data_IF_450714506825
#
_entry.id   IF_450714506825
#
_cell.length_a   1.000
_cell.length_b   1.000
_cell.length_c   1.000
_cell.angle_alpha   90.00
_cell.angle_beta   90.00
_cell.angle_gamma   90.00
#
_symmetry.space_group_name_H-M   'P 1'
#
loop_
_entity.id
_entity.type
_entity.pdbx_description
1 polymer ?
#
# COMPACT_ATOMS: atom_id res chain seq x y z
N UNK A 1 3.23 22.94 -11.62
CA UNK A 1 4.38 23.86 -11.12
C UNK A 1 4.65 24.34 -9.82
N UNK A 2 5.79 23.23 -9.44
CA UNK A 2 6.14 23.89 -7.61
C UNK A 2 6.68 25.17 -7.55
N UNK A 3 6.24 26.06 -7.10
CA UNK A 3 6.77 26.99 -6.59
C UNK A 3 7.83 27.16 -6.25
N UNK A 4 8.95 27.37 -6.27
CA UNK A 4 10.21 27.26 -5.74
C UNK A 4 11.28 25.62 -5.18
N UNK A 5 10.54 24.66 -5.93
CA UNK A 5 11.48 23.56 -6.52
C UNK A 5 11.98 22.57 -5.08
N UNK A 6 11.40 22.98 -3.85
CA UNK A 6 11.57 22.57 -2.29
C UNK A 6 10.56 21.73 -2.28
N UNK A 7 10.45 20.56 -2.26
CA UNK A 7 8.99 19.61 -1.84
C UNK A 7 8.82 20.20 -0.12
N UNK A 8 7.56 20.75 0.61
CA UNK A 8 7.29 20.63 1.91
C UNK A 8 6.47 19.08 2.03
N UNK A 9 6.96 18.97 3.78
CA UNK A 9 6.42 17.73 4.31
C UNK A 9 6.02 18.51 5.71
N UNK A 10 4.53 18.11 5.92
CA UNK A 10 4.34 18.49 7.57
C UNK A 10 4.60 17.25 8.38
N UNK A 11 4.96 16.97 9.25
CA UNK A 11 5.37 16.14 9.92
C UNK A 11 4.37 16.27 11.46
N UNK A 12 3.45 15.25 11.79
CA UNK A 12 2.91 15.85 13.09
C UNK A 12 2.91 14.41 14.20
N UNK A 13 4.25 14.53 15.12
CA UNK A 13 4.56 13.86 16.23
C UNK A 13 4.90 14.34 17.04
N UNK A 14 4.01 13.62 18.40
CA UNK A 14 4.97 14.18 19.72
C UNK A 14 6.39 13.83 19.55
N UNK A 15 6.94 12.87 19.74
CA UNK A 15 7.83 12.53 20.02
C UNK A 15 9.14 13.47 19.39
N UNK A 16 10.18 13.81 20.18
CA UNK A 16 11.27 15.22 19.34
C UNK A 16 12.57 14.30 18.23
N UNK A 17 12.33 13.11 18.82
CA UNK A 17 13.40 12.26 18.72
C UNK A 17 13.30 11.83 17.12
N UNK A 18 11.94 11.15 16.94
CA UNK A 18 11.52 10.99 16.01
C UNK A 18 11.47 11.65 14.84
N UNK A 19 10.83 13.02 15.32
CA UNK A 19 11.05 13.97 14.29
C UNK A 19 12.31 14.57 13.69
N UNK A 20 13.57 14.33 14.69
CA UNK A 20 14.67 14.87 13.96
C UNK A 20 15.21 13.63 13.10
N UNK A 21 14.55 12.09 13.47
CA UNK A 21 15.00 11.39 12.17
C UNK A 21 14.50 11.07 11.05
N UNK A 22 12.90 11.31 11.26
CA UNK A 22 12.11 11.71 9.75
C UNK A 22 12.29 12.73 9.33
N UNK A 23 13.07 14.16 9.70
CA UNK A 23 12.92 15.11 9.46
C UNK A 23 14.49 14.81 8.44
N UNK A 24 15.45 14.26 9.05
CA UNK A 24 16.64 13.80 8.23
C UNK A 24 17.38 13.23 7.17
N UNK A 25 16.07 12.41 7.65
CA UNK A 25 15.96 11.51 6.12
C UNK A 25 15.07 11.69 5.21
N UNK A 26 14.43 12.44 5.53
CA UNK A 26 13.64 13.44 4.29
C UNK A 26 14.27 14.79 3.19
N UNK A 27 15.41 15.11 4.49
CA UNK A 27 15.71 16.28 3.78
C UNK A 27 17.29 15.27 3.16
N UNK A 28 17.55 14.13 2.95
CA UNK A 28 18.23 13.30 2.34
C UNK A 28 17.53 13.79 0.78
N UNK A 29 16.19 13.86 0.55
CA UNK A 29 15.80 13.90 -0.73
C UNK A 29 14.76 15.60 -0.94
N UNK A 30 15.37 16.65 -0.29
CA UNK A 30 15.85 17.66 -1.04
C UNK A 30 13.82 18.27 -0.18
N UNK A 31 13.36 17.62 0.74
CA UNK A 31 12.02 18.43 1.61
C UNK A 31 12.56 18.73 2.49
N UNK A 32 12.08 20.15 2.87
CA UNK A 32 11.97 20.95 3.82
C UNK A 32 10.61 20.42 4.62
N UNK A 33 10.94 19.98 6.36
CA UNK A 33 9.84 19.61 7.39
C UNK A 33 9.55 21.07 7.78
N UNK A 34 8.09 21.02 8.06
CA UNK A 34 7.45 21.34 9.46
C UNK A 34 6.75 20.83 10.21
N UNK A 35 6.60 20.95 11.37
CA UNK A 35 5.94 20.46 12.50
C UNK A 35 5.04 20.81 13.27
N UNK A 36 4.02 19.83 13.30
CA UNK A 36 2.94 20.13 14.48
C UNK A 36 2.87 18.61 15.48
N UNK A 37 2.88 19.09 16.70
CA UNK A 37 2.30 18.52 17.98
C UNK A 37 1.70 17.70 18.22
N UNK A 38 0.39 18.30 17.88
CA UNK A 38 -1.21 17.91 18.30
C UNK A 38 -2.07 17.99 16.83
N UNK A 39 -3.06 17.95 17.15
CA UNK A 39 -4.23 18.00 16.03
C UNK A 39 -4.51 19.77 15.77
N UNK A 40 -4.51 20.39 16.78
CA UNK A 40 -5.17 21.73 16.39
C UNK A 40 -3.80 22.32 15.38
N UNK A 41 -2.54 22.18 16.33
CA UNK A 41 -1.20 22.74 15.32
C UNK A 41 -1.56 22.24 14.03
N UNK A 42 -1.69 21.36 13.70
CA UNK A 42 -1.69 20.65 12.41
C UNK A 42 -2.94 21.35 11.12
N UNK A 43 -4.11 21.20 12.02
CA UNK A 43 -5.22 21.81 11.11
C UNK A 43 -4.86 23.25 11.04
N UNK A 44 -4.62 24.15 12.14
CA UNK A 44 -4.25 25.48 11.95
C UNK A 44 -3.41 25.85 10.97
N UNK A 45 -2.16 24.76 10.88
CA UNK A 45 -0.60 24.95 9.82
C UNK A 45 -1.63 24.58 8.66
N UNK A 46 -2.93 24.32 8.05
CA UNK A 46 -3.17 24.17 7.11
C UNK A 46 -3.58 25.45 6.21
N UNK A 47 -4.18 26.37 7.36
CA UNK A 47 -4.74 27.23 6.85
C UNK A 47 -3.34 28.60 6.66
N UNK A 48 -2.73 28.85 6.79
CA UNK A 48 -0.78 29.14 6.82
C UNK A 48 -0.17 28.96 5.58
N UNK A 49 0.23 30.12 4.88
CA UNK A 49 1.00 30.13 3.86
C UNK A 49 2.28 28.84 3.54
N UNK A 50 2.78 28.30 4.38
CA UNK A 50 3.26 27.11 4.47
C UNK A 50 2.75 26.00 4.82
N UNK A 51 1.47 26.05 4.84
CA UNK A 51 0.51 24.89 4.97
C UNK A 51 -0.14 24.81 3.46
N UNK A 52 -0.19 26.21 2.79
CA UNK A 52 -0.68 25.76 1.45
C UNK A 52 0.60 25.31 0.09
N UNK A 53 1.59 25.41 0.63
CA UNK A 53 2.94 24.94 0.14
C UNK A 53 2.63 23.27 0.50
N UNK A 54 2.31 22.76 1.04
CA UNK A 54 2.67 21.21 1.71
C UNK A 54 1.95 20.28 0.51
N UNK A 55 3.42 19.24 0.38
CA UNK A 55 3.15 18.32 -0.62
C UNK A 55 2.84 16.80 0.04
N UNK A 56 3.04 16.63 1.08
CA UNK A 56 2.71 15.80 2.09
C UNK A 56 2.72 16.06 3.28
N UNK A 57 1.84 14.96 3.92
CA UNK A 57 1.49 14.58 5.40
C UNK A 57 1.75 13.53 5.90
N UNK A 58 2.85 13.87 7.59
CA UNK A 58 3.58 12.05 7.90
C UNK A 58 2.72 12.62 9.36
N UNK A 59 1.39 11.77 9.44
CA UNK A 59 0.88 11.70 10.93
C UNK A 59 1.75 10.20 11.66
N UNK A 60 2.11 10.59 12.40
CA UNK A 60 2.58 9.41 13.90
C UNK A 60 1.25 9.14 14.77
N UNK A 61 0.79 7.68 15.20
CA UNK A 61 0.24 7.25 15.76
C UNK A 61 1.38 6.79 16.68
N UNK A 62 1.43 7.85 17.64
CA UNK A 62 2.08 7.84 18.97
C UNK A 62 1.85 7.31 20.67
N UNK A 63 0.28 6.83 20.48
CA UNK A 63 -0.08 6.89 21.62
C UNK A 63 -1.99 5.80 20.56
N UNK A 64 -2.00 4.53 21.65
CA UNK A 64 -3.08 3.89 21.63
C UNK A 64 -4.46 4.53 20.93
N UNK A 65 -4.49 5.39 22.03
CA UNK A 65 -5.68 6.21 22.32
C UNK A 65 -5.36 7.50 21.43
N UNK A 66 -5.02 8.04 20.52
CA UNK A 66 -5.21 8.85 20.00
C UNK A 66 -5.63 8.63 18.37
N UNK A 67 -6.87 9.26 18.44
CA UNK A 67 -7.59 9.05 17.42
C UNK A 67 -6.82 10.19 15.70
N UNK A 68 -6.61 8.45 14.94
CA UNK A 68 -5.70 9.25 14.40
C UNK A 68 -6.76 9.42 13.13
N UNK A 69 -7.94 8.82 12.78
CA UNK A 69 -9.11 8.68 11.44
C UNK A 69 -9.65 10.12 11.86
N UNK A 70 -10.41 10.90 13.67
CA UNK A 70 -10.74 11.67 13.02
C UNK A 70 -9.47 13.12 12.75
N UNK A 71 -8.43 12.77 13.26
CA UNK A 71 -7.60 13.83 12.75
C UNK A 71 -7.48 13.88 10.89
N UNK A 72 -7.21 12.30 10.43
CA UNK A 72 -6.95 12.17 8.57
C UNK A 72 -8.18 12.96 8.14
N UNK A 73 -9.29 12.47 8.96
CA UNK A 73 -10.49 12.70 7.90
C UNK A 73 -10.72 14.48 7.81
N UNK A 74 -10.46 15.17 9.10
CA UNK A 74 -10.40 16.49 9.27
C UNK A 74 -9.27 17.27 8.39
N UNK A 75 -8.42 17.07 7.99
CA UNK A 75 -7.26 16.93 7.53
C UNK A 75 -7.32 16.93 5.86
N UNK A 76 -8.15 15.64 5.84
CA UNK A 76 -8.62 15.57 3.89
C UNK A 76 -9.98 16.49 3.78
N UNK A 77 -10.43 16.44 4.78
CA UNK A 77 -11.71 17.60 4.31
C UNK A 77 -11.35 19.20 4.34
N UNK A 78 -10.35 19.40 4.34
CA UNK A 78 -9.47 20.52 4.65
C UNK A 78 -8.61 20.83 2.96
N UNK A 79 -7.85 20.02 2.70
CA UNK A 79 -6.90 19.95 1.81
C UNK A 79 -7.68 18.49 1.05
N UNK A 80 -8.26 17.76 -0.01
CA UNK A 80 -8.84 16.84 -0.70
C UNK A 80 -7.22 16.06 -1.35
N UNK A 81 -6.70 16.93 -1.80
CA UNK A 81 -5.36 16.11 -2.57
C UNK A 81 -3.99 16.05 -1.99
N UNK A 82 -4.28 16.30 -0.96
CA UNK A 82 -2.80 16.78 -0.09
C UNK A 82 -2.50 14.75 0.43
N UNK A 83 -1.97 14.21 0.07
CA UNK A 83 -1.56 12.80 0.65
C UNK A 83 -1.32 12.61 2.11
N UNK A 84 -1.68 11.94 2.68
CA UNK A 84 -1.47 11.78 4.04
C UNK A 84 -0.92 10.50 4.39
N UNK A 85 0.32 10.34 5.21
CA UNK A 85 1.01 9.14 4.91
C UNK A 85 0.86 8.81 6.52
N UNK A 86 0.16 7.81 7.16
CA UNK A 86 0.01 7.69 8.97
C UNK A 86 1.98 6.78 9.20
N UNK A 87 2.40 6.68 10.29
CA UNK A 87 3.39 6.04 10.45
C UNK A 87 2.57 5.78 11.83
N UNK A 88 2.73 3.84 12.37
CA UNK A 88 2.17 3.21 13.47
C UNK A 88 2.86 2.04 13.75
N UNK A 89 3.02 1.97 15.59
CA UNK A 89 4.14 1.33 16.07
C UNK A 89 3.49 0.22 16.01
N UNK A 90 2.07 -0.34 15.77
CA UNK A 90 1.63 -1.67 16.25
C UNK A 90 0.69 -1.94 14.92
N UNK A 91 1.38 -3.42 14.75
CA UNK A 91 0.71 -4.36 13.74
C UNK A 91 -0.93 -4.12 13.85
N UNK A 92 -1.84 -3.68 14.27
CA UNK A 92 -3.40 -3.78 14.56
C UNK A 92 -3.87 -2.79 13.12
N UNK A 93 -4.25 -3.84 12.30
CA UNK A 93 -4.45 -3.99 10.94
C UNK A 93 -6.11 -3.34 10.97
N UNK A 94 -6.39 -3.44 12.12
CA UNK A 94 -8.20 -2.19 12.45
C UNK A 94 -7.35 -1.21 12.58
N UNK A 95 -6.36 -0.44 12.94
CA UNK A 95 -5.71 1.50 12.86
C UNK A 95 -6.00 1.83 12.08
N UNK A 96 -5.07 1.08 10.96
CA UNK A 96 -4.46 0.97 10.13
C UNK A 96 -5.76 1.37 8.53
N UNK A 97 -6.50 0.52 8.55
CA UNK A 97 -7.63 0.29 8.12
C UNK A 97 -8.75 1.33 8.70
N UNK A 98 -8.68 1.60 9.76
CA UNK A 98 -9.49 2.71 10.33
C UNK A 98 -9.09 4.09 9.23
N UNK A 99 -8.05 4.53 8.98
CA UNK A 99 -7.01 5.52 9.51
C UNK A 99 -7.34 5.64 7.57
N UNK A 100 -7.65 4.27 6.57
CA UNK A 100 -7.86 4.22 4.98
C UNK A 100 -8.68 4.56 4.92
N UNK A 101 -10.04 4.15 5.84
CA UNK A 101 -11.52 4.62 5.66
C UNK A 101 -11.48 6.09 5.89
N UNK A 102 -10.37 6.76 6.98
CA UNK A 102 -10.68 8.54 6.87
C UNK A 102 -10.27 8.76 5.73
N UNK A 103 -9.61 8.18 4.94
CA UNK A 103 -8.75 8.61 3.87
C UNK A 103 -7.13 8.68 3.85
N UNK A 104 -6.43 8.34 4.69
CA UNK A 104 -5.16 7.99 4.44
C UNK A 104 -4.11 7.53 3.02
N UNK A 105 -3.81 8.21 2.58
CA UNK A 105 -3.05 7.86 1.14
C UNK A 105 -2.36 6.68 1.16
N UNK A 106 -1.25 6.44 2.35
CA UNK A 106 -1.00 5.07 2.71
C UNK A 106 -0.30 5.13 4.51
N UNK A 107 -0.05 3.56 4.64
CA UNK A 107 0.19 3.67 6.18
C UNK A 107 1.67 2.69 5.81
N UNK A 108 2.82 3.34 7.08
CA UNK A 108 3.95 2.56 7.26
C UNK A 108 4.33 1.99 8.73
N UNK A 109 4.61 0.56 8.95
CA UNK A 109 4.43 0.15 10.13
C UNK A 109 6.16 0.37 10.74
N UNK A 110 6.16 0.62 12.01
CA UNK A 110 7.37 0.65 12.88
C UNK A 110 8.15 -0.57 12.94
N UNK A 111 9.16 -0.95 12.74
CA UNK A 111 10.24 0.60 12.44
C UNK A 111 10.28 0.22 11.37
N UNK A 112 11.13 1.63 10.93
CA UNK A 112 10.93 2.62 9.64
C UNK A 112 12.03 2.36 8.88
N UNK A 113 12.31 2.01 8.14
CA UNK A 113 14.02 2.10 7.14
C UNK A 113 13.69 3.30 6.32
N UNK A 114 14.54 3.74 6.75
CA UNK A 114 14.88 5.66 5.82
C UNK A 114 14.39 4.99 4.34
N UNK A 115 15.12 3.91 3.39
CA UNK A 115 14.76 3.58 2.11
C UNK A 115 12.80 3.77 1.88
N UNK A 116 11.99 3.16 2.28
CA UNK A 116 10.94 2.69 2.87
C UNK A 116 10.24 4.18 2.94
N UNK A 117 10.50 5.05 3.79
CA UNK A 117 9.67 6.16 3.87
C UNK A 117 9.86 6.94 2.84
N UNK A 118 11.48 7.32 2.66
CA UNK A 118 11.63 7.63 0.92
C UNK A 118 11.05 7.27 -0.41
N UNK A 119 10.64 6.29 -0.26
CA UNK A 119 10.09 5.66 -1.39
C UNK A 119 8.35 5.76 -1.54
N UNK A 120 7.93 5.95 -0.35
CA UNK A 120 6.47 6.34 -0.25
C UNK A 120 6.30 7.70 -0.18
N UNK A 121 7.25 8.33 0.02
CA UNK A 121 7.11 10.01 -0.57
C UNK A 121 7.31 10.46 -1.85
N UNK A 122 7.90 9.69 -2.06
CA UNK A 122 8.14 10.13 -3.58
C UNK A 122 6.95 9.60 -4.53
N UNK A 123 6.26 8.36 -4.04
CA UNK A 123 4.72 7.76 -4.53
C UNK A 123 3.91 8.46 -4.38
N UNK A 124 3.58 9.22 -3.18
CA UNK A 124 2.49 9.86 -3.14
C UNK A 124 2.58 11.58 -3.53
N UNK A 125 3.65 11.67 -3.95
CA UNK A 125 4.22 13.26 -4.87
C UNK A 125 3.87 12.97 -6.07
N UNK A 126 4.80 11.84 -6.83
CA UNK A 126 4.84 11.19 -7.72
C UNK A 126 3.48 11.46 -8.91
N UNK A 127 2.24 11.27 -8.14
CA UNK A 127 1.01 11.38 -8.31
C UNK A 127 0.56 12.58 -8.93
N UNK A 128 1.96 13.80 -8.68
CA UNK A 128 1.09 15.29 -9.29
C UNK A 128 1.82 15.39 -10.28
N UNK A 129 3.17 14.55 -11.10
CA UNK A 129 3.85 15.04 -11.99
C UNK A 129 2.98 14.25 -13.47
N UNK A 130 1.86 13.30 -13.28
CA UNK A 130 1.26 13.15 -14.72
C UNK A 130 0.24 13.89 -14.49
N UNK A 131 0.49 15.17 -15.21
CA UNK A 131 -0.31 16.25 -16.03
C UNK A 131 -0.65 15.60 -17.10
N UNK A 132 0.05 14.60 -17.94
CA UNK A 132 -0.83 14.15 -18.89
C UNK A 132 -1.34 12.66 -18.71
N UNK A 133 -2.57 13.01 -19.32
CA UNK A 133 -3.58 12.01 -19.33
C UNK A 133 -3.23 10.49 -19.36
N UNK A 134 -2.71 9.62 -19.28
CA UNK A 134 -2.82 8.48 -18.92
C UNK A 134 -4.19 7.75 -18.29
N UNK A 135 -4.47 7.30 -19.27
CA UNK A 135 -5.95 6.42 -19.04
C UNK A 135 -6.33 6.57 -17.43
N UNK A 136 -7.17 6.96 -17.22
CA UNK A 136 -8.09 6.38 -15.98
C UNK A 136 -8.06 5.55 -15.46
N UNK A 137 -7.92 4.06 -16.65
CA UNK A 137 -7.95 2.87 -16.22
C UNK A 137 -7.12 2.32 -15.51
N UNK A 138 -5.84 2.41 -15.35
CA UNK A 138 -4.91 1.64 -14.71
C UNK A 138 -4.99 2.13 -13.28
N UNK A 139 -6.00 3.15 -12.35
CA UNK A 139 -5.99 3.58 -11.28
C UNK A 139 -7.60 2.95 -10.79
N UNK A 140 -8.15 2.67 -11.98
CA UNK A 140 -9.82 2.22 -11.32
C UNK A 140 -10.05 0.88 -11.38
N UNK A 141 -9.16 0.16 -12.01
CA UNK A 141 -9.09 -1.30 -12.21
C UNK A 141 -8.40 -1.99 -11.04
N UNK A 142 -7.38 -2.05 -9.98
CA UNK A 142 -7.38 -2.09 -9.16
C UNK A 142 -8.15 -1.89 -7.84
N UNK A 143 -8.76 -0.95 -7.43
CA UNK A 143 -10.21 -0.67 -7.16
C UNK A 143 -11.10 -1.59 -7.17
N UNK A 144 -11.43 -1.44 -8.69
CA UNK A 144 -12.60 -2.53 -8.81
C UNK A 144 -12.64 -4.06 -8.58
N UNK A 145 -11.06 -4.55 -8.48
CA UNK A 145 -10.95 -6.09 -8.68
C UNK A 145 -11.63 -5.98 -6.93
N UNK A 146 -11.06 -5.35 -6.28
CA UNK A 146 -11.03 -5.71 -4.88
C UNK A 146 -12.61 -5.21 -4.09
N UNK A 147 -13.03 -4.15 -4.73
CA UNK A 147 -14.41 -3.81 -4.06
C UNK A 147 -15.75 -4.43 -5.22
N UNK A 148 -15.57 -5.63 -6.15
CA UNK A 148 -16.16 -6.41 -6.60
C UNK A 148 -16.25 -8.11 -5.45
N UNK A 149 -15.51 -8.13 -4.69
CA UNK A 149 -15.32 -8.72 -3.24
C UNK A 149 -16.92 -8.55 -2.39
N UNK A 150 -17.42 -9.40 -2.64
CA UNK A 150 -18.59 -8.89 -1.52
C UNK A 150 -18.34 -9.61 -0.07
N UNK A 151 -17.96 -8.65 0.88
CA UNK A 151 -17.67 -9.25 2.15
C UNK A 151 -17.14 -7.88 3.36
N UNK A 152 -18.57 -7.62 4.25
CA UNK A 152 -18.07 -6.29 5.22
C UNK A 152 -17.58 -6.49 5.92
N UNK A 153 -17.24 -7.93 6.71
CA UNK A 153 -16.35 -7.92 7.89
C UNK A 153 -15.14 -7.66 7.80
N UNK A 154 -14.52 -7.36 9.53
CA UNK A 154 -13.74 -6.03 9.10
C UNK A 154 -12.07 -6.94 9.04
N UNK A 155 -12.25 -8.11 9.20
CA UNK A 155 -10.84 -9.18 9.42
C UNK A 155 -10.56 -9.45 7.99
N UNK A 156 -12.17 -9.58 6.88
CA UNK A 156 -12.12 -10.00 5.92
C UNK A 156 -11.38 -8.57 4.35
N UNK A 157 -11.95 -7.23 5.59
CA UNK A 157 -11.80 -6.14 4.71
C UNK A 157 -10.32 -5.81 4.82
N UNK A 158 -9.55 -5.91 6.48
CA UNK A 158 -8.40 -6.41 6.22
C UNK A 158 -7.54 -6.71 5.74
N UNK A 159 -7.54 -8.54 5.51
CA UNK A 159 -6.95 -9.03 4.64
C UNK A 159 -6.76 -8.90 3.14
N UNK A 160 -7.62 -8.13 2.35
CA UNK A 160 -7.96 -7.66 1.14
C UNK A 160 -7.40 -6.48 0.66
N UNK A 161 -7.26 -5.46 2.23
CA UNK A 161 -6.46 -4.43 2.17
C UNK A 161 -4.57 -4.94 2.39
N UNK A 162 -4.10 -5.64 2.82
CA UNK A 162 -3.23 -6.54 2.51
C UNK A 162 -2.59 -6.96 0.73
N UNK A 163 -3.81 -7.75 1.03
CA UNK A 163 -3.50 -8.31 -0.79
C UNK A 163 -3.49 -7.11 -2.19
N UNK A 164 -4.16 -5.88 -1.83
CA UNK A 164 -4.16 -5.33 -2.19
C UNK A 164 -2.98 -4.54 -2.33
N UNK A 165 -1.93 -4.09 -1.62
CA UNK A 165 -0.64 -3.76 -0.91
C UNK A 165 0.26 -4.87 -1.77
N UNK A 166 0.38 -6.07 -1.23
CA UNK A 166 0.65 -7.29 -1.91
C UNK A 166 0.67 -6.98 -3.64
N UNK A 167 -0.25 -7.08 -4.10
CA UNK A 167 -0.04 -6.78 -5.40
C UNK A 167 0.63 -6.41 -6.26
N UNK A 168 0.59 -4.39 -5.88
CA UNK A 168 2.33 -3.74 -5.99
C UNK A 168 3.45 -3.71 -6.08
N UNK A 169 3.48 -4.76 -4.77
CA UNK A 169 5.10 -5.25 -4.81
C UNK A 169 6.24 -5.57 -5.17
N UNK A 170 4.79 -7.05 -6.21
CA UNK A 170 5.36 -8.02 -6.86
C UNK A 170 6.34 -9.15 -5.79
N UNK A 171 5.66 -9.44 -4.78
CA UNK A 171 6.29 -10.39 -3.48
C UNK A 171 5.57 -11.46 -3.58
N UNK A 172 5.69 -12.36 -3.14
CA UNK A 172 4.85 -13.95 -3.21
C UNK A 172 4.02 -13.79 -2.16
N UNK A 173 2.87 -14.36 -2.03
CA UNK A 173 1.42 -13.98 -1.37
C UNK A 173 1.36 -15.28 -1.03
N UNK A 174 1.15 -15.60 0.34
CA UNK A 174 0.40 -17.02 0.53
C UNK A 174 -1.17 -16.42 0.91
N UNK A 175 -1.93 -17.03 0.83
CA UNK A 175 -3.59 -17.00 1.08
C UNK A 175 -3.91 -17.75 1.94
N UNK A 176 -4.46 -17.96 3.22
CA UNK A 176 -4.70 -18.51 4.36
C UNK A 176 -6.49 -19.01 4.49
N UNK A 177 -6.73 -19.85 4.78
CA UNK A 177 -8.28 -20.00 5.34
C UNK A 177 -8.93 -21.60 4.61
N UNK A 178 -10.13 -21.97 5.05
CA UNK A 178 -10.81 -23.08 5.32
C UNK A 178 -11.52 -23.38 3.54
N UNK A 179 -11.50 -24.51 3.45
CA UNK A 179 -12.23 -24.90 2.30
C UNK A 179 -13.46 -24.06 1.89
N UNK A 180 -13.71 -23.38 0.65
CA UNK A 180 -14.45 -22.36 -0.04
C UNK A 180 -15.21 -21.08 0.69
N UNK A 181 -13.59 -20.30 1.26
CA UNK A 181 -14.03 -19.43 1.66
C UNK A 181 -13.38 -18.03 0.72
N UNK A 182 -13.41 -18.50 -0.41
CA UNK A 182 -13.06 -17.78 -1.60
C UNK A 182 -11.58 -17.39 -1.70
N UNK A 183 -10.44 -18.36 -1.24
CA UNK A 183 -9.39 -18.13 -1.53
C UNK A 183 -8.99 -17.61 -2.94
N UNK A 184 -9.29 -18.15 -4.04
CA UNK A 184 -8.84 -18.00 -5.70
C UNK A 184 -9.33 -16.34 -5.93
N UNK A 185 -10.77 -15.92 -5.61
CA UNK A 185 -11.18 -14.74 -5.59
C UNK A 185 -10.38 -13.78 -5.35
N UNK A 186 -9.64 -13.90 -4.03
CA UNK A 186 -8.40 -13.19 -3.45
C UNK A 186 -7.33 -13.58 -4.52
N UNK A 187 -6.56 -14.65 -4.75
CA UNK A 187 -5.48 -14.53 -5.53
C UNK A 187 -6.17 -13.59 -6.96
N UNK A 188 -7.12 -14.03 -8.12
CA UNK A 188 -7.11 -13.10 -8.94
C UNK A 188 -7.23 -12.03 -8.37
N UNK A 189 -7.81 -11.43 -8.18
CA UNK A 189 -7.96 -9.66 -7.52
C UNK A 189 -6.41 -9.57 -7.38
N UNK A 190 -5.55 -10.34 -6.68
CA UNK A 190 -4.51 -9.34 -6.50
C UNK A 190 -3.65 -9.41 -7.81
N UNK A 191 -3.93 -10.54 -8.62
CA UNK A 191 -3.06 -10.82 -9.99
C UNK A 191 -3.92 -9.49 -11.04
N UNK A 192 -5.53 -8.96 -10.92
CA UNK A 192 -6.13 -8.06 -11.71
C UNK A 192 -5.39 -6.80 -11.36
N UNK A 193 -5.29 -6.75 -10.02
CA UNK A 193 -4.75 -4.87 -9.42
C UNK A 193 -3.35 -5.00 -9.34
N UNK A 194 -2.29 -6.15 -9.68
CA UNK A 194 -0.98 -6.20 -9.71
C UNK A 194 -0.23 -5.36 -11.63
N UNK A 195 0.93 -4.86 -11.39
CA UNK A 195 1.45 -5.02 -12.79
C UNK A 195 1.71 -5.45 -13.57
N UNK A 196 1.30 -7.03 -13.23
CA UNK A 196 1.48 -8.08 -14.17
C UNK A 196 -0.72 -8.17 -14.54
N UNK A 197 -1.52 -7.45 -14.81
CA UNK A 197 -3.04 -8.06 -14.73
C UNK A 197 -3.29 -8.17 -16.52
N UNK A 198 -2.47 -7.77 -17.14
CA UNK A 198 -2.01 -8.23 -18.56
C UNK A 198 -1.26 -9.46 -18.95
N UNK A 199 -0.56 -9.73 -18.03
CA UNK A 199 -0.20 -11.43 -18.63
C UNK A 199 -1.06 -12.21 -17.84
N UNK A 200 -0.67 -13.79 -18.61
CA UNK A 200 -1.69 -14.90 -18.44
C UNK A 200 -1.09 -15.45 -16.74
N UNK A 201 -2.83 -15.83 -16.11
CA UNK A 201 -2.59 -16.55 -14.75
C UNK A 201 -2.45 -17.99 -14.90
N UNK A 202 -2.10 -18.57 -14.76
CA UNK A 202 -1.94 -19.77 -14.51
C UNK A 202 -2.48 -20.33 -13.25
N UNK A 203 -3.14 -21.18 -13.00
CA UNK A 203 -3.96 -21.88 -11.91
C UNK A 203 -3.11 -23.52 -11.56
N UNK A 204 -3.03 -23.67 -10.67
CA UNK A 204 -2.38 -25.10 -10.48
C UNK A 204 -2.84 -26.08 -9.04
N UNK A 205 -4.12 -26.67 -9.26
CA UNK A 205 -4.46 -27.48 -7.81
C UNK A 205 -3.58 -28.86 -7.75
N UNK A 206 -2.33 -28.30 -6.55
CA UNK A 206 -1.82 -29.23 -6.34
C UNK A 206 -2.34 -30.57 -5.78
N UNK A 207 -2.98 -30.38 -4.88
CA UNK A 207 -4.25 -31.37 -4.56
C UNK A 207 -4.74 -32.28 -5.44
N UNK A 208 -5.17 -31.76 -6.65
CA UNK A 208 -5.96 -32.50 -7.93
C UNK A 208 -4.65 -33.37 -8.58
N UNK A 209 -3.07 -32.81 -8.21
CA UNK A 209 -2.06 -33.60 -9.00
C UNK A 209 -1.70 -34.99 -7.78
N UNK A 210 -0.85 -35.75 -8.52
CA UNK A 210 -0.77 -36.94 -8.03
C UNK A 210 0.74 -36.48 -7.72
N UNK A 211 1.59 -36.51 -6.81
CA UNK A 211 2.28 -35.96 -6.14
C UNK A 211 4.02 -36.52 -7.28
N UNK A 212 3.81 -37.68 -7.92
CA UNK A 212 4.86 -37.91 -9.10
C UNK A 212 4.36 -37.48 -10.56
N UNK A 213 3.29 -36.28 -10.22
CA UNK A 213 3.69 -35.69 -11.37
C UNK A 213 3.72 -34.12 -11.24
N UNK A 214 3.24 -33.76 -10.14
CA UNK A 214 3.59 -32.37 -9.93
C UNK A 214 4.66 -31.62 -10.63
N UNK A 215 6.30 -32.60 -10.60
CA UNK A 215 7.14 -31.77 -10.76
C UNK A 215 7.09 -31.25 -12.25
N UNK A 216 6.23 -32.72 -13.13
CA UNK A 216 6.35 -32.59 -14.17
C UNK A 216 5.14 -31.64 -15.03
N UNK A 217 4.02 -31.28 -14.44
CA UNK A 217 3.26 -30.28 -14.49
C UNK A 217 3.92 -29.35 -14.55
N UNK A 218 4.41 -28.59 -13.52
CA UNK A 218 5.33 -27.48 -12.96
C UNK A 218 6.03 -26.89 -13.70
N UNK A 219 7.32 -27.97 -14.35
CA UNK A 219 8.39 -27.11 -14.82
C UNK A 219 9.01 -28.00 -16.52
N UNK A 220 7.60 -29.10 -16.30
CA UNK A 220 7.66 -29.80 -17.74
C UNK A 220 8.77 -30.87 -17.62
N UNK A 221 8.99 -31.83 -18.68
CA UNK A 221 10.07 -32.62 -19.00
C UNK A 221 10.18 -33.31 -19.85
N UNK A 222 11.63 -33.74 -20.18
CA UNK A 222 11.58 -34.14 -21.49
C UNK A 222 11.49 -35.89 -21.97
N UNK A 223 11.59 -36.37 -22.98
CA UNK A 223 11.11 -37.38 -23.31
C UNK A 223 12.29 -38.64 -22.15
N UNK A 224 11.56 -39.43 -21.44
CA UNK A 224 11.91 -40.57 -20.79
C UNK A 224 12.37 -40.50 -19.34
N UNK A 225 12.28 -39.15 -19.47
CA UNK A 225 12.73 -38.53 -17.47
C UNK A 225 11.73 -39.11 -15.99
N UNK A 226 10.95 -40.26 -16.80
CA UNK A 226 10.21 -40.86 -15.71
C UNK A 226 9.35 -41.99 -17.03
N UNK A 227 9.18 -43.24 -15.93
CA UNK A 227 7.95 -44.46 -16.54
C UNK A 227 7.14 -43.61 -17.13
N UNK A 228 6.80 -43.77 -18.25
CA UNK A 228 5.25 -42.80 -18.99
C UNK A 228 5.92 -41.60 -19.57
N UNK A 229 6.97 -41.00 -19.58
CA UNK A 229 7.18 -39.97 -20.35
C UNK A 229 7.71 -40.09 -22.13
N UNK A 230 6.87 -40.23 -22.62
CA UNK A 230 6.26 -41.00 -24.00
C UNK A 230 7.34 -40.12 -25.19
N UNK A 231 6.29 -38.57 -24.43
CA UNK A 231 6.67 -37.11 -25.39
C UNK A 231 7.48 -36.37 -24.35
N UNK A 232 7.97 -35.20 -25.10
CA UNK A 232 8.41 -34.03 -23.87
C UNK A 232 7.38 -32.91 -24.01
N UNK A 233 7.48 -32.22 -22.52
CA UNK A 233 6.80 -31.25 -22.54
C UNK A 233 6.91 -30.21 -22.19
N UNK A 234 6.81 -29.03 -22.52
CA UNK A 234 7.05 -27.39 -21.70
C UNK A 234 6.43 -27.08 -20.41
N UNK A 235 7.39 -26.87 -19.62
CA UNK A 235 6.36 -25.89 -18.77
C UNK A 235 6.40 -24.82 -18.76
#
# INVERSE_FOLDING_TARGET
MTRNGQRQLMLIDEEPAQRRLIAAIAARRGWRTIFASDHETAVATLGTPDGMALDAIILDSWAPDFDAASLIAELRANRPMLPILLLTANGSVAAAVSAMRAGATDFLVKPLAAERLLAALDCAVGAKVAGELRPLTEKMSAHLAFDEIVGSAPQFRAALAIAAKAARARVPVLIEGESGVGKEVVAEAIHAASPRHNKAVVRVNCGAIPANLVESELFGHEKGAFTGAFERKIG
#
